data_IF_901721534251
#
_entry.id   IF_901721534251
#
_cell.length_a   1.000
_cell.length_b   1.000
_cell.length_c   1.000
_cell.angle_alpha   90.00
_cell.angle_beta   90.00
_cell.angle_gamma   90.00
#
_symmetry.space_group_name_H-M   'P 1'
#
loop_
_entity.id
_entity.type
_entity.pdbx_description
1 polymer ?
#
# COMPACT_ATOMS: atom_id res chain seq x y z
N UNK A 1 -89.29 20.26 41.07
CA UNK A 1 -88.94 21.87 40.71
C UNK A 1 -88.15 21.32 39.43
N UNK A 2 -88.70 21.90 38.52
CA UNK A 2 -87.95 21.23 36.89
C UNK A 2 -86.57 21.68 36.51
N UNK A 3 -85.80 21.05 35.71
CA UNK A 3 -85.25 21.54 35.05
C UNK A 3 -84.57 20.32 33.62
N UNK A 4 -84.86 20.58 32.26
CA UNK A 4 -84.74 19.56 31.17
C UNK A 4 -83.29 20.19 31.20
N UNK A 5 -82.31 19.16 30.73
CA UNK A 5 -81.32 19.28 30.17
C UNK A 5 -81.61 18.61 28.54
N UNK A 6 -81.05 19.05 27.44
CA UNK A 6 -81.19 18.53 26.52
C UNK A 6 -79.61 17.78 25.97
N UNK A 7 -79.51 17.04 25.90
CA UNK A 7 -79.13 15.84 25.39
C UNK A 7 -78.17 16.33 23.80
N UNK A 8 -76.98 16.78 22.98
CA UNK A 8 -76.47 16.83 21.86
C UNK A 8 -75.50 16.27 22.03
N UNK A 9 -76.24 14.71 20.93
CA UNK A 9 -75.47 13.91 20.85
C UNK A 9 -74.74 14.47 19.49
N UNK A 10 -73.77 14.48 19.65
CA UNK A 10 -72.29 15.13 18.62
C UNK A 10 -71.74 13.51 18.32
N UNK A 11 -72.19 12.95 16.95
CA UNK A 11 -71.62 12.08 16.54
C UNK A 11 -70.13 12.27 15.68
N UNK A 12 -69.07 11.60 16.57
CA UNK A 12 -67.64 12.02 16.31
C UNK A 12 -67.63 10.67 15.27
N UNK A 13 -67.91 10.76 14.03
CA UNK A 13 -67.46 9.55 12.73
C UNK A 13 -66.07 9.86 13.19
N UNK A 14 -65.27 8.58 13.76
CA UNK A 14 -63.61 8.39 13.90
C UNK A 14 -63.31 7.60 12.48
N UNK A 15 -63.47 8.10 11.34
CA UNK A 15 -62.79 7.94 9.88
C UNK A 15 -61.28 7.03 10.18
N UNK A 16 -60.85 6.16 11.15
CA UNK A 16 -60.18 5.24 10.92
C UNK A 16 -59.12 5.41 9.38
N UNK A 17 -58.28 6.20 9.32
CA UNK A 17 -57.22 5.61 8.43
C UNK A 17 -56.12 5.02 8.83
N UNK A 18 -56.66 3.80 8.23
CA UNK A 18 -55.39 2.82 8.42
C UNK A 18 -54.48 3.52 7.00
N UNK A 19 -53.76 4.21 7.89
CA UNK A 19 -52.34 4.55 7.65
C UNK A 19 -51.27 3.24 7.88
N UNK A 20 -51.75 2.24 6.92
CA UNK A 20 -50.59 1.03 6.50
C UNK A 20 -49.31 1.86 6.19
N UNK A 21 -48.34 1.99 7.69
CA UNK A 21 -46.93 2.35 6.92
C UNK A 21 -46.70 1.04 5.98
N UNK A 22 -46.54 1.22 4.82
CA UNK A 22 -45.86 0.53 4.48
C UNK A 22 -44.38 0.72 4.72
N UNK A 23 -43.53 -0.27 5.63
CA UNK A 23 -42.60 -0.38 5.76
C UNK A 23 -41.89 -1.09 4.52
N UNK A 24 -41.41 -0.03 3.53
CA UNK A 24 -40.98 -0.39 3.01
C UNK A 24 -39.42 -0.77 3.61
N UNK A 25 -39.70 -2.12 3.55
CA UNK A 25 -38.26 -3.10 3.52
C UNK A 25 -37.68 -2.82 2.28
N UNK A 26 -37.03 -1.66 2.43
CA UNK A 26 -35.86 -1.65 1.22
C UNK A 26 -34.58 -2.73 1.59
N UNK A 27 -35.23 -4.12 0.76
CA UNK A 27 -34.52 -4.69 0.82
C UNK A 27 -32.88 -4.38 1.10
N UNK A 28 -32.06 -4.49 1.93
CA UNK A 28 -31.08 -3.98 1.74
C UNK A 28 -30.35 -5.03 0.57
N UNK A 29 -30.55 -4.39 -0.84
CA UNK A 29 -30.29 -4.93 -1.86
C UNK A 29 -29.07 -5.02 -2.06
N UNK A 30 -28.52 -6.93 -2.52
CA UNK A 30 -27.16 -6.93 -2.55
C UNK A 30 -26.31 -5.96 -2.96
N UNK A 31 -25.46 -5.39 -1.63
CA UNK A 31 -24.68 -4.10 -2.25
C UNK A 31 -24.22 -4.61 -3.52
N UNK A 32 -24.16 -4.15 -4.16
CA UNK A 32 -23.65 -4.44 -5.34
C UNK A 32 -22.00 -4.52 -5.28
N UNK A 33 -21.44 -5.35 -5.81
CA UNK A 33 -19.70 -5.33 -6.19
C UNK A 33 -19.19 -4.05 -6.72
N UNK A 34 -19.76 -3.54 -7.68
CA UNK A 34 -19.65 -1.62 -7.94
C UNK A 34 -19.94 -1.07 -6.86
N UNK A 35 -20.99 -1.03 -6.11
CA UNK A 35 -20.95 0.01 -5.04
C UNK A 35 -21.04 -0.25 -3.60
N UNK A 36 -20.07 -1.04 -3.71
CA UNK A 36 -19.11 -1.62 -2.46
C UNK A 36 -17.42 -0.61 -2.23
N UNK A 37 -17.71 -0.24 -0.96
CA UNK A 37 -16.42 0.82 -0.80
C UNK A 37 -15.42 -0.04 -0.35
N UNK A 38 -14.37 0.07 -0.47
CA UNK A 38 -12.74 -0.71 -0.30
C UNK A 38 -11.91 -0.18 0.23
N UNK A 39 -11.34 1.53 0.91
CA UNK A 39 -11.24 2.09 0.96
C UNK A 39 -10.99 2.29 2.54
N UNK A 40 -10.11 2.68 2.97
CA UNK A 40 -10.02 2.86 4.63
C UNK A 40 -10.68 3.71 5.04
N UNK A 41 -11.35 3.91 6.17
CA UNK A 41 -12.13 5.28 6.94
C UNK A 41 -11.35 6.46 6.58
N UNK A 42 -11.71 7.69 6.16
CA UNK A 42 -10.95 8.82 5.61
C UNK A 42 -10.46 9.49 4.52
N UNK A 43 -10.21 8.03 3.96
CA UNK A 43 -9.83 8.35 2.60
C UNK A 43 -10.97 8.66 1.34
N UNK A 44 -10.45 9.77 0.53
CA UNK A 44 -11.17 10.55 -0.60
C UNK A 44 -11.35 9.92 -1.52
N UNK A 45 -12.99 9.32 -1.79
CA UNK A 45 -13.66 8.53 -3.25
C UNK A 45 -13.60 9.57 -4.21
N UNK A 46 -13.53 8.88 -5.16
CA UNK A 46 -14.26 9.47 -6.51
C UNK A 46 -15.81 9.33 -6.32
N UNK A 47 -16.20 10.74 -7.35
CA UNK A 47 -17.98 10.28 -7.50
C UNK A 47 -18.19 9.06 -8.06
N UNK A 48 -19.43 8.33 -7.69
CA UNK A 48 -20.05 7.18 -7.97
C UNK A 48 -20.23 7.26 -9.39
N UNK A 49 -20.35 7.95 -10.03
CA UNK A 49 -20.38 7.97 -11.71
C UNK A 49 -19.14 8.11 -12.48
N UNK A 50 -18.24 7.78 -11.79
CA UNK A 50 -16.47 7.79 -12.81
C UNK A 50 -16.69 7.16 -13.58
N UNK A 51 -17.95 6.36 -13.89
CA UNK A 51 -17.61 5.56 -15.52
C UNK A 51 -18.64 5.45 -16.15
N UNK A 52 -19.47 6.57 -16.11
CA UNK A 52 -20.48 6.50 -16.72
C UNK A 52 -20.33 7.15 -17.88
N UNK A 53 -20.68 6.80 -19.35
CA UNK A 53 -20.25 7.40 -20.56
C UNK A 53 -18.99 7.11 -21.06
N UNK A 54 -18.52 5.99 -20.34
CA UNK A 54 -17.61 5.57 -21.11
C UNK A 54 -17.96 4.43 -21.52
N UNK A 55 -17.45 3.84 -22.42
CA UNK A 55 -17.24 3.14 -23.55
C UNK A 55 -16.33 1.63 -22.81
N UNK A 56 -17.09 0.45 -22.69
CA UNK A 56 -16.97 -0.62 -21.81
C UNK A 56 -15.83 -1.37 -22.44
N UNK A 57 -15.70 -1.60 -24.27
CA UNK A 57 -14.53 -2.70 -24.63
C UNK A 57 -13.21 -1.64 -24.27
N UNK A 58 -13.31 -0.25 -24.52
CA UNK A 58 -12.33 0.79 -24.33
C UNK A 58 -11.73 0.64 -23.00
N UNK A 59 -12.44 1.08 -21.62
CA UNK A 59 -12.34 0.89 -20.22
C UNK A 59 -11.67 -0.81 -20.01
N UNK A 60 -12.24 -1.83 -20.56
CA UNK A 60 -11.29 -3.18 -20.36
C UNK A 60 -9.70 -3.20 -20.74
N UNK A 61 -9.90 -2.67 -22.09
CA UNK A 61 -8.63 -2.89 -22.57
C UNK A 61 -7.76 -2.30 -21.93
N UNK A 62 -8.15 -0.59 -21.88
CA UNK A 62 -7.49 0.67 -20.79
C UNK A 62 -7.22 -0.90 -19.50
N UNK A 63 -7.81 -0.63 -18.70
CA UNK A 63 -7.72 -1.83 -17.14
C UNK A 63 -6.38 -3.04 -17.68
N UNK A 64 -7.26 -3.74 -18.84
CA UNK A 64 -5.81 -4.70 -18.75
C UNK A 64 -4.23 -4.45 -19.07
N UNK A 65 -3.87 -3.18 -19.70
CA UNK A 65 -3.34 -2.86 -20.73
C UNK A 65 -2.04 -2.15 -19.01
N UNK A 66 -3.02 -1.81 -17.89
CA UNK A 66 -1.93 -1.20 -17.05
C UNK A 66 -1.00 -1.92 -16.52
N UNK A 67 0.16 -1.79 -16.12
CA UNK A 67 1.65 -2.12 -15.96
C UNK A 67 1.43 -1.49 -14.70
N UNK A 68 1.32 -1.82 -13.32
CA UNK A 68 1.48 -1.54 -12.01
C UNK A 68 2.52 -1.42 -11.73
N UNK A 69 3.89 -1.78 -11.79
CA UNK A 69 5.15 -2.14 -11.65
C UNK A 69 6.31 -1.03 -12.17
N UNK A 70 4.81 -0.61 -13.07
CA UNK A 70 5.65 1.03 -13.81
C UNK A 70 5.37 2.20 -13.54
N UNK A 71 4.10 2.37 -12.40
CA UNK A 71 3.61 3.72 -12.19
C UNK A 71 4.24 4.46 -11.00
N UNK A 72 4.43 5.72 -11.26
CA UNK A 72 5.09 6.80 -10.19
C UNK A 72 3.96 6.37 -9.08
N UNK A 73 4.40 7.23 -7.65
CA UNK A 73 3.62 7.21 -6.87
C UNK A 73 2.20 7.95 -6.61
N UNK A 74 1.93 9.22 -7.48
CA UNK A 74 1.06 9.34 -7.73
C UNK A 74 -0.06 8.73 -8.55
N UNK A 75 0.35 7.86 -9.66
CA UNK A 75 -0.11 7.36 -10.59
C UNK A 75 -1.02 6.05 -9.83
N UNK A 76 0.04 5.59 -8.92
CA UNK A 76 -0.55 4.14 -8.04
C UNK A 76 -1.79 4.71 -6.75
N UNK A 77 -1.80 5.48 -6.62
CA UNK A 77 -2.37 6.32 -5.75
C UNK A 77 -3.43 6.90 -6.43
N UNK A 78 -3.64 7.55 -7.25
CA UNK A 78 -4.55 8.03 -8.49
C UNK A 78 -5.46 6.58 -8.66
N UNK A 79 -4.56 5.44 -9.27
CA UNK A 79 -5.46 3.99 -9.90
C UNK A 79 -6.12 3.61 -8.77
N UNK A 80 -5.42 3.38 -7.49
CA UNK A 80 -5.57 2.84 -6.20
C UNK A 80 -7.26 3.15 -5.86
N UNK A 81 -6.96 4.68 -5.91
CA UNK A 81 -8.48 5.51 -5.62
C UNK A 81 -9.31 4.83 -6.55
N UNK A 82 -9.29 4.81 -7.77
CA UNK A 82 -9.89 4.14 -8.84
C UNK A 82 -10.52 3.20 -8.69
N UNK A 83 -9.59 2.15 -8.49
CA UNK A 83 -10.22 0.74 -8.06
C UNK A 83 -10.96 0.46 -6.75
N UNK A 84 -10.51 1.23 -5.98
CA UNK A 84 -11.23 1.05 -4.40
C UNK A 84 -12.52 2.00 -4.21
N UNK A 85 -12.90 3.13 -4.86
CA UNK A 85 -14.02 4.04 -4.61
C UNK A 85 -15.46 3.08 -5.13
N UNK A 86 -16.28 3.08 -4.64
CA UNK A 86 -17.41 2.95 -4.89
C UNK A 86 -17.98 3.45 -6.07
N UNK A 87 -19.02 2.67 -6.80
CA UNK A 87 -18.93 3.11 -8.16
C UNK A 87 -20.17 2.63 -8.80
N UNK A 88 -21.36 3.34 -9.84
CA UNK A 88 -22.26 2.60 -10.51
C UNK A 88 -22.03 1.85 -11.41
N UNK A 89 -22.69 0.31 -11.69
CA UNK A 89 -22.03 -0.43 -12.44
C UNK A 89 -21.98 0.26 -13.93
N UNK A 90 -21.22 0.02 -14.85
CA UNK A 90 -21.27 0.38 -16.09
C UNK A 90 -22.15 -0.17 -16.90
N UNK A 91 -23.09 0.27 -17.96
CA UNK A 91 -24.16 0.28 -18.59
C UNK A 91 -23.53 -0.60 -19.74
N UNK A 92 -23.32 -2.23 -20.21
CA UNK A 92 -23.10 -3.03 -20.81
C UNK A 92 -22.91 -4.50 -20.77
N UNK A 93 -22.83 -5.47 -21.66
CA UNK A 93 -22.31 -6.55 -21.64
C UNK A 93 -20.93 -7.14 -20.87
N UNK A 94 -19.72 -5.94 -20.91
CA UNK A 94 -19.02 -6.17 -20.52
C UNK A 94 -18.27 -6.24 -18.89
N UNK A 95 -19.54 -5.65 -18.30
CA UNK A 95 -19.69 -5.65 -16.73
C UNK A 95 -18.94 -6.29 -15.55
N UNK A 96 -19.10 -7.53 -15.73
CA UNK A 96 -18.17 -8.93 -14.68
C UNK A 96 -17.19 -8.49 -15.72
N UNK A 97 -16.36 -9.00 -16.65
CA UNK A 97 -15.08 -8.35 -17.06
C UNK A 97 -14.15 -7.70 -16.39
N UNK A 98 -14.82 -6.41 -16.56
CA UNK A 98 -14.33 -5.17 -15.53
C UNK A 98 -14.56 -5.33 -14.65
N UNK A 99 -15.29 -6.19 -13.46
CA UNK A 99 -14.93 -6.58 -12.38
C UNK A 99 -14.15 -7.19 -12.43
N UNK A 100 -13.51 -8.62 -12.95
CA UNK A 100 -12.46 -9.03 -12.46
C UNK A 100 -11.54 -8.30 -12.88
N UNK A 101 -11.62 -7.50 -13.88
CA UNK A 101 -10.29 -6.65 -13.37
C UNK A 101 -9.62 -5.87 -12.81
N UNK A 102 -11.24 -5.09 -12.15
CA UNK A 102 -11.24 -4.29 -11.08
C UNK A 102 -10.41 -5.19 -9.48
N UNK A 103 -10.58 -6.49 -9.63
CA UNK A 103 -10.18 -6.96 -8.51
C UNK A 103 -8.22 -7.59 -9.13
N UNK A 104 -8.45 -7.83 -9.94
CA UNK A 104 -6.74 -7.88 -10.20
C UNK A 104 -6.05 -6.52 -10.05
N UNK A 105 -6.35 -5.57 -10.68
CA UNK A 105 -5.68 -4.72 -10.41
C UNK A 105 -5.44 -4.12 -8.99
N UNK A 106 -6.73 -4.70 -7.95
CA UNK A 106 -6.31 -4.34 -6.85
C UNK A 106 -5.52 -5.41 -6.22
N UNK A 107 -5.24 -6.77 -6.65
CA UNK A 107 -3.97 -7.35 -6.26
C UNK A 107 -2.88 -7.31 -6.90
N UNK A 108 -2.88 -6.58 -7.85
CA UNK A 108 -1.04 -5.86 -8.20
C UNK A 108 -0.84 -4.73 -7.64
N UNK A 109 -1.78 -3.97 -7.28
CA UNK A 109 -1.50 -2.86 -6.23
C UNK A 109 -1.15 -3.00 -5.08
N UNK A 110 -1.66 -4.62 -4.50
CA UNK A 110 -1.22 -4.99 -3.05
C UNK A 110 -2.53 -4.85 -2.22
N UNK A 111 -3.62 -4.75 -2.67
CA UNK A 111 -4.85 -4.44 -1.62
C UNK A 111 -5.54 -5.65 -2.13
N UNK A 112 -5.00 -6.88 -1.29
CA UNK A 112 -5.74 -8.01 -1.37
C UNK A 112 -6.32 -8.00 -0.66
N UNK A 113 -6.52 -7.67 0.66
CA UNK A 113 -7.96 -7.79 1.80
C UNK A 113 -9.15 -7.38 0.63
N UNK A 114 -8.78 -5.91 -0.58
CA UNK A 114 -9.87 -5.64 -0.86
C UNK A 114 -10.33 -6.50 -2.07
N UNK A 115 -9.42 -7.30 -2.71
CA UNK A 115 -9.33 -8.36 -3.33
C UNK A 115 -10.28 -9.57 -3.41
N UNK A 116 -9.87 -9.79 -2.10
CA UNK A 116 -10.73 -11.03 -1.38
C UNK A 116 -12.16 -10.62 -0.92
N UNK A 117 -12.17 -9.42 -0.80
CA UNK A 117 -13.59 -9.03 -0.58
C UNK A 117 -14.49 -9.01 -1.91
N UNK A 118 -14.08 -9.18 -2.70
CA UNK A 118 -14.61 -8.58 -4.12
C UNK A 118 -14.55 -9.98 -4.79
N UNK A 119 -13.79 -11.21 -4.73
CA UNK A 119 -13.87 -12.27 -5.25
C UNK A 119 -14.85 -13.16 -5.42
N UNK A 120 -16.07 -13.60 -4.09
CA UNK A 120 -16.84 -14.15 -4.22
C UNK A 120 -18.19 -13.03 -4.87
N UNK A 121 -18.14 -12.20 -5.33
CA UNK A 121 -19.09 -11.22 -6.08
C UNK A 121 -18.85 -11.45 -7.53
N UNK A 122 -17.98 -11.92 -7.86
CA UNK A 122 -17.44 -12.41 -9.29
C UNK A 122 -18.33 -13.67 -9.82
N UNK A 123 -18.91 -13.30 -10.95
CA UNK A 123 -19.67 -14.56 -11.60
C UNK A 123 -18.96 -15.54 -12.33
N UNK A 124 -17.75 -14.84 -13.03
CA UNK A 124 -17.29 -15.85 -13.77
C UNK A 124 -15.79 -15.69 -12.83
N UNK A 125 -15.11 -16.90 -12.73
CA UNK A 125 -13.61 -17.41 -12.53
C UNK A 125 -12.67 -16.37 -12.95
N UNK A 126 -12.24 -15.41 -12.23
CA UNK A 126 -11.34 -14.32 -12.25
C UNK A 126 -10.11 -14.91 -12.19
N UNK A 127 -9.50 -15.57 -13.26
CA UNK A 127 -7.84 -16.29 -14.11
C UNK A 127 -7.09 -16.56 -12.00
N UNK A 128 -7.99 -17.35 -11.03
CA UNK A 128 -7.38 -17.63 -9.83
C UNK A 128 -7.50 -17.15 -8.79
N UNK A 129 -8.53 -15.73 -9.04
CA UNK A 129 -8.91 -15.17 -7.93
C UNK A 129 -9.98 -15.79 -6.54
N UNK A 130 -9.26 -16.82 -6.28
CA UNK A 130 -10.52 -17.22 -5.15
C UNK A 130 -10.30 -16.65 -4.09
N UNK A 131 -11.15 -16.16 -3.39
CA UNK A 131 -11.39 -15.26 -1.85
C UNK A 131 -11.07 -15.76 -1.03
N UNK A 132 -11.22 -16.82 -0.81
CA UNK A 132 -10.97 -18.19 0.15
C UNK A 132 -9.86 -18.12 0.55
N UNK A 133 -9.12 -18.28 -0.65
CA UNK A 133 -7.76 -18.89 -0.74
C UNK A 133 -6.45 -17.83 -0.48
N UNK A 134 -7.01 -16.67 -1.09
CA UNK A 134 -5.99 -15.44 -1.17
C UNK A 134 -6.26 -14.48 0.39
N UNK A 135 -7.59 -15.33 0.78
CA UNK A 135 -7.92 -14.00 2.16
C UNK A 135 -6.89 -14.85 3.26
N UNK A 136 -6.85 -16.55 3.15
CA UNK A 136 -6.15 -17.88 3.81
C UNK A 136 -4.94 -17.76 3.77
N UNK A 137 -4.01 -17.12 2.53
CA UNK A 137 -3.07 -17.09 1.94
C UNK A 137 -2.14 -15.74 2.62
N UNK A 138 -2.85 -14.62 3.17
CA UNK A 138 -2.86 -13.54 3.12
C UNK A 138 -2.25 -13.82 5.21
N UNK A 139 -3.20 -14.29 5.66
CA UNK A 139 -2.98 -14.48 6.96
C UNK A 139 -2.12 -15.61 7.45
N UNK A 140 -1.89 -16.64 6.62
CA UNK A 140 -0.71 -17.58 6.62
C UNK A 140 0.72 -16.38 6.72
N UNK A 141 0.72 -15.78 5.17
CA UNK A 141 2.38 -14.93 5.25
C UNK A 141 2.16 -13.66 6.49
N UNK A 142 1.35 -13.35 6.88
CA UNK A 142 0.82 -12.13 8.00
C UNK A 142 1.28 -13.02 9.58
N UNK A 143 1.20 -14.43 9.64
CA UNK A 143 1.68 -14.96 10.69
C UNK A 143 0.22 -15.27 11.82
N UNK A 144 -0.87 -14.72 11.18
CA UNK A 144 -2.07 -15.28 11.79
C UNK A 144 -2.92 -16.35 11.31
N UNK A 145 -2.02 -17.37 11.59
CA UNK A 145 -1.98 -18.83 11.31
C UNK A 145 -3.50 -19.89 12.17
N UNK A 146 -3.52 -19.31 13.39
CA UNK A 146 -4.72 -19.71 13.68
C UNK A 146 -6.35 -19.11 13.10
N UNK A 147 -6.17 -17.56 12.84
CA UNK A 147 -7.31 -17.30 11.92
C UNK A 147 -7.07 -18.33 10.44
N UNK A 148 -6.60 -18.30 9.96
CA UNK A 148 -6.12 -19.62 8.29
C UNK A 148 -6.37 -20.61 9.20
N UNK A 149 -6.20 -21.11 9.96
CA UNK A 149 -6.13 -22.56 10.03
C UNK A 149 -7.69 -23.35 10.54
N UNK A 150 -8.79 -22.39 11.02
CA UNK A 150 -10.31 -22.50 11.64
C UNK A 150 -11.34 -22.26 10.10
N UNK A 151 -10.58 -21.95 9.28
CA UNK A 151 -11.36 -22.05 7.63
C UNK A 151 -11.33 -23.61 7.70
N UNK A 152 -10.28 -24.55 7.73
CA UNK A 152 -10.88 -26.46 7.84
C UNK A 152 -11.91 -26.86 9.10
N UNK A 153 -12.21 -26.03 9.79
CA UNK A 153 -13.24 -26.42 10.55
C UNK A 153 -14.78 -26.42 10.23
N UNK A 154 -15.14 -25.88 8.81
CA UNK A 154 -16.30 -26.11 8.34
C UNK A 154 -16.04 -27.12 6.95
N UNK A 155 -17.26 -27.15 6.19
CA UNK A 155 -17.14 -27.95 4.84
C UNK A 155 -15.88 -27.19 4.16
N UNK A 156 -14.77 -27.93 3.49
CA UNK A 156 -13.62 -27.92 3.16
C UNK A 156 -13.69 -27.89 1.45
N UNK A 157 -13.70 -26.64 0.81
CA UNK A 157 -13.64 -27.08 -1.00
C UNK A 157 -12.12 -28.22 -1.38
N UNK A 158 -12.69 -28.98 -2.29
CA UNK A 158 -11.31 -29.97 -3.17
C UNK A 158 -10.86 -28.76 -3.46
N UNK A 159 -9.67 -29.84 -3.60
CA UNK A 159 -8.56 -29.08 -4.40
C UNK A 159 -7.15 -28.70 -3.89
N UNK A 160 -6.05 -28.72 -4.80
CA UNK A 160 -4.86 -29.07 -3.99
C UNK A 160 -3.98 -27.88 -3.01
N UNK A 161 -4.69 -26.55 -2.95
CA UNK A 161 -4.26 -25.47 -2.07
C UNK A 161 -4.80 -26.07 -0.54
N UNK A 162 -6.05 -26.77 -0.60
CA UNK A 162 -6.79 -27.65 0.57
C UNK A 162 -5.95 -28.56 1.15
N UNK A 163 -5.66 -29.29 0.09
CA UNK A 163 -4.66 -30.16 0.71
C UNK A 163 -3.94 -29.81 1.47
N UNK A 164 -2.62 -28.94 1.14
CA UNK A 164 -1.38 -28.42 1.35
C UNK A 164 -1.91 -27.84 2.39
N UNK A 165 -2.92 -26.49 3.02
CA UNK A 165 -3.06 -26.00 3.64
C UNK A 165 -3.51 -27.05 5.20
N UNK A 166 -4.47 -28.01 4.82
CA UNK A 166 -4.26 -29.12 5.81
C UNK A 166 -2.95 -29.82 6.83
N UNK A 167 -1.90 -29.84 5.47
CA UNK A 167 -0.88 -30.13 6.45
C UNK A 167 0.19 -28.99 7.06
N UNK A 168 -0.04 -28.08 5.86
CA UNK A 168 0.65 -26.72 6.83
C UNK A 168 -0.41 -26.48 8.13
N UNK A 169 -1.62 -26.54 8.44
CA UNK A 169 -2.09 -26.61 9.95
C UNK A 169 -1.31 -27.41 10.90
N UNK A 170 -1.22 -28.81 10.39
CA UNK A 170 -1.30 -29.68 11.39
C UNK A 170 0.17 -29.72 12.09
N UNK A 171 0.99 -29.19 10.36
CA UNK A 171 3.01 -28.57 11.48
C UNK A 171 2.76 -27.45 12.14
N UNK A 172 2.23 -26.41 11.55
CA UNK A 172 1.74 -25.38 12.53
C UNK A 172 1.47 -25.54 14.08
N UNK A 173 0.55 -26.42 14.43
CA UNK A 173 0.11 -27.26 15.32
C UNK A 173 1.08 -28.42 15.95
N UNK A 174 1.93 -28.53 15.12
CA UNK A 174 3.18 -29.76 15.99
C UNK A 174 2.55 -30.67 15.67
N UNK A 175 1.68 -31.10 15.57
CA UNK A 175 0.93 -32.39 15.19
C UNK A 175 1.18 -33.30 13.67
N UNK A 176 2.67 -33.56 13.83
CA UNK A 176 3.54 -33.94 12.72
C UNK A 176 2.64 -35.45 12.18
N UNK A 177 2.34 -36.25 13.07
CA UNK A 177 1.61 -37.59 12.49
C UNK A 177 0.19 -37.66 11.75
N UNK A 178 -0.05 -36.22 11.77
CA UNK A 178 -1.46 -35.28 11.18
C UNK A 178 -1.04 -34.31 10.24
N UNK A 179 0.21 -34.20 10.01
CA UNK A 179 0.48 -33.25 8.96
C UNK A 179 1.54 -35.04 7.81
N UNK A 180 2.31 -35.65 8.38
CA UNK A 180 2.22 -37.05 7.49
C UNK A 180 1.05 -37.62 6.63
N UNK A 181 -0.54 -38.01 7.55
CA UNK A 181 -1.16 -38.70 7.26
C UNK A 181 -1.75 -37.33 6.20
N UNK A 182 -2.09 -35.80 6.85
CA UNK A 182 -2.32 -35.10 5.32
C UNK A 182 -1.57 -35.55 4.10
N UNK A 183 -0.41 -35.47 3.97
CA UNK A 183 0.73 -35.69 3.12
C UNK A 183 0.41 -36.83 2.34
N UNK A 184 0.25 -37.69 3.07
CA UNK A 184 0.15 -39.10 2.76
C UNK A 184 -1.90 -39.21 1.87
N UNK A 185 -2.94 -38.60 1.62
CA UNK A 185 -4.14 -38.31 1.13
C UNK A 185 -3.36 -37.66 0.28
N UNK A 186 -3.00 -35.95 0.37
CA UNK A 186 -2.35 -35.25 -0.83
C UNK A 186 -2.03 -36.02 -1.41
N UNK A 187 -0.62 -36.79 -1.56
CA UNK A 187 -0.38 -37.70 -2.61
C UNK A 187 -1.02 -38.40 -3.56
N UNK A 188 -1.83 -39.05 -2.47
CA UNK A 188 -3.01 -40.19 -3.26
C UNK A 188 -3.95 -39.52 -4.30
N UNK A 189 -4.37 -38.35 -3.94
CA UNK A 189 -5.45 -37.48 -4.75
C UNK A 189 -4.57 -36.61 -5.64
N UNK A 190 -3.01 -37.04 -5.99
CA UNK A 190 -2.06 -36.26 -6.92
C UNK A 190 -1.47 -35.48 -6.67
N UNK A 191 -1.26 -34.89 -5.67
CA UNK A 191 -0.31 -34.02 -5.16
C UNK A 191 1.10 -34.40 -5.21
N UNK A 192 1.62 -33.17 -5.90
CA UNK A 192 3.39 -33.44 -6.78
C UNK A 192 4.24 -32.37 -6.79
N UNK A 193 4.01 -31.95 -5.69
CA UNK A 193 4.91 -30.76 -4.66
C UNK A 193 6.14 -31.33 -4.38
N UNK A 194 7.39 -32.15 -5.21
CA UNK A 194 8.23 -32.05 -4.17
C UNK A 194 8.78 -31.33 -3.04
N UNK A 195 8.39 -30.30 -3.22
CA UNK A 195 9.34 -29.29 -2.48
C UNK A 195 8.55 -29.30 -1.36
N UNK A 196 7.08 -28.65 -1.39
CA UNK A 196 6.19 -28.87 -0.48
C UNK A 196 6.71 -30.37 0.38
N UNK A 197 6.42 -31.54 0.21
CA UNK A 197 6.79 -32.74 0.77
C UNK A 197 7.55 -32.57 1.46
N UNK A 198 9.04 -32.19 1.17
CA UNK A 198 10.12 -32.32 1.59
C UNK A 198 10.38 -31.05 2.99
N UNK A 199 9.60 -30.31 2.55
CA UNK A 199 9.56 -28.67 3.34
C UNK A 199 8.64 -29.13 4.72
N UNK A 200 7.47 -30.29 4.50
CA UNK A 200 6.33 -30.84 5.82
C UNK A 200 7.55 -31.70 6.60
N UNK A 201 8.37 -32.24 5.69
CA UNK A 201 9.40 -33.47 6.52
C UNK A 201 10.61 -32.23 7.35
N UNK A 202 10.98 -31.38 6.64
CA UNK A 202 12.13 -30.16 7.54
C UNK A 202 11.43 -29.79 8.78
N UNK A 203 10.14 -29.69 8.77
CA UNK A 203 9.38 -29.01 9.59
C UNK A 203 9.15 -29.90 11.02
N UNK A 204 9.32 -31.41 10.75
CA UNK A 204 9.78 -32.19 11.83
C UNK A 204 11.01 -32.47 12.41
N UNK A 205 12.23 -32.07 11.40
CA UNK A 205 13.17 -32.19 12.09
C UNK A 205 14.08 -33.37 11.37
N UNK A 206 13.59 -33.96 10.38
CA UNK A 206 13.75 -35.50 10.26
C UNK A 206 14.73 -35.48 8.92
N UNK A 207 14.77 -34.27 8.22
CA UNK A 207 15.38 -33.88 6.90
C UNK A 207 17.11 -33.54 6.85
N UNK A 208 18.12 -34.24 6.58
CA UNK A 208 19.71 -34.00 6.50
C UNK A 208 19.81 -32.92 6.11
N UNK A 209 19.10 -32.46 4.76
CA UNK A 209 19.27 -31.79 3.56
C UNK A 209 17.63 -31.15 3.58
N UNK A 210 17.19 -29.68 3.96
CA UNK A 210 16.20 -29.12 4.01
C UNK A 210 16.56 -28.63 2.83
N UNK A 211 14.76 -28.59 2.11
CA UNK A 211 15.18 -27.63 0.88
C UNK A 211 15.42 -26.27 1.20
N UNK A 212 15.65 -24.95 0.08
CA UNK A 212 15.86 -23.66 0.31
C UNK A 212 13.88 -23.21 0.59
N UNK A 213 14.08 -22.29 1.29
CA UNK A 213 12.66 -21.27 1.89
C UNK A 213 12.18 -20.90 0.39
N UNK A 214 10.75 -21.09 0.23
CA UNK A 214 9.62 -20.58 -0.49
C UNK A 214 9.21 -19.07 -0.23
N UNK A 215 9.00 -17.89 -0.47
CA UNK A 215 7.86 -16.88 -0.34
C UNK A 215 6.84 -16.82 -1.75
N UNK A 216 6.62 -17.58 -2.40
CA UNK A 216 5.78 -17.08 -3.06
C UNK A 216 3.92 -17.49 -3.45
N UNK A 217 4.02 -17.85 -2.19
CA UNK A 217 2.29 -18.26 -1.37
C UNK A 217 2.61 -18.11 -0.01
N UNK A 218 1.47 -17.55 0.85
CA UNK A 218 1.10 -17.44 2.10
C UNK A 218 0.97 -19.01 3.07
N UNK A 219 0.69 -20.09 2.51
CA UNK A 219 1.61 -21.11 2.74
C UNK A 219 2.84 -21.79 2.93
N UNK A 220 3.30 -21.45 1.53
CA UNK A 220 5.34 -21.50 1.77
C UNK A 220 5.81 -20.45 2.67
N UNK A 221 5.68 -19.39 2.59
CA UNK A 221 6.04 -18.60 3.81
C UNK A 221 6.02 -18.93 5.19
N UNK A 222 4.66 -19.85 5.67
CA UNK A 222 4.06 -19.91 6.87
C UNK A 222 5.21 -21.34 7.03
N UNK A 223 5.46 -22.32 6.43
CA UNK A 223 5.57 -23.64 6.39
C UNK A 223 7.57 -22.94 6.02
N UNK A 224 7.82 -22.34 5.33
CA UNK A 224 9.39 -22.15 5.36
C UNK A 224 9.83 -21.55 6.56
N UNK A 225 9.05 -20.89 6.95
CA UNK A 225 9.10 -19.98 8.79
C UNK A 225 9.33 -21.25 9.62
N UNK A 226 8.14 -22.13 10.06
CA UNK A 226 8.34 -22.82 10.82
C UNK A 226 9.29 -24.31 10.84
N UNK A 227 9.60 -24.15 9.36
CA UNK A 227 10.78 -25.20 9.31
C UNK A 227 12.19 -24.63 9.28
N UNK A 228 11.82 -23.64 9.65
CA UNK A 228 13.58 -22.71 9.23
C UNK A 228 14.32 -22.70 8.30
N UNK A 229 13.30 -23.30 7.08
CA UNK A 229 14.52 -23.14 6.09
C UNK A 229 15.14 -22.00 5.53
N UNK A 230 16.65 -22.61 4.69
CA UNK A 230 17.28 -21.59 4.08
C UNK A 230 17.03 -20.51 3.17
N UNK A 231 16.96 -18.97 3.96
CA UNK A 231 16.17 -17.99 3.16
C UNK A 231 17.31 -17.25 1.82
N UNK A 232 18.55 -17.86 1.53
CA UNK A 232 19.44 -17.19 0.59
C UNK A 232 19.04 -17.27 -0.30
N UNK A 233 18.11 -17.86 -1.00
CA UNK A 233 17.67 -17.94 -2.33
C UNK A 233 16.43 -17.56 -2.53
N UNK A 234 15.81 -16.57 -1.56
CA UNK A 234 14.42 -16.46 -1.54
C UNK A 234 14.33 -15.24 -2.51
N UNK A 235 13.62 -15.53 -3.35
CA UNK A 235 12.73 -14.33 -4.87
C UNK A 235 11.74 -14.09 -3.94
N UNK A 236 11.27 -12.78 -4.46
CA UNK A 236 9.51 -12.36 -4.44
C UNK A 236 9.34 -12.40 -5.92
N UNK A 237 8.08 -12.74 -5.88
CA UNK A 237 7.45 -12.62 -6.88
C UNK A 237 6.46 -10.85 -6.69
N UNK A 238 7.14 -10.04 -8.32
CA UNK A 238 6.34 -9.03 -8.50
C UNK A 238 5.18 -8.76 -8.70
N UNK A 239 4.34 -9.76 -8.81
CA UNK A 239 2.91 -9.91 -9.06
C UNK A 239 1.99 -10.15 -7.69
N UNK A 240 2.61 -10.48 -6.52
CA UNK A 240 2.23 -10.36 -4.89
C UNK A 240 3.00 -9.40 -4.19
N UNK A 241 3.35 -8.29 -4.45
CA UNK A 241 3.51 -7.38 -3.61
C UNK A 241 2.97 -7.40 -2.43
N UNK A 242 1.66 -7.51 -1.73
CA UNK A 242 0.98 -7.98 -0.50
C UNK A 242 1.87 -9.09 0.28
N UNK A 243 2.06 -9.90 -0.02
CA UNK A 243 3.49 -10.71 0.55
C UNK A 243 4.53 -10.43 1.11
N UNK A 244 4.96 -9.38 0.21
CA UNK A 244 6.28 -8.99 0.43
C UNK A 244 5.94 -7.84 1.87
N UNK A 245 4.57 -7.49 2.07
CA UNK A 245 4.30 -6.61 3.31
C UNK A 245 4.21 -7.61 4.58
N UNK A 246 3.32 -8.50 4.24
CA UNK A 246 2.75 -9.18 5.40
C UNK A 246 4.06 -10.28 5.72
N UNK A 247 4.82 -10.66 4.81
CA UNK A 247 6.30 -11.04 5.18
C UNK A 247 7.42 -10.31 6.32
N UNK A 248 7.06 -9.15 5.62
CA UNK A 248 8.28 -8.11 6.05
C UNK A 248 7.74 -7.68 7.70
N UNK A 249 6.28 -7.98 8.29
CA UNK A 249 5.21 -7.76 8.71
C UNK A 249 5.31 -8.86 10.57
N UNK A 250 6.00 -10.15 9.48
CA UNK A 250 6.12 -11.60 10.32
C UNK A 250 7.18 -11.72 11.37
N UNK A 251 6.65 -12.03 12.57
CA UNK A 251 7.90 -13.06 13.26
C UNK A 251 8.23 -14.05 12.84
N UNK A 252 9.67 -14.77 12.77
CA UNK A 252 10.37 -15.73 12.59
C UNK A 252 10.87 -15.75 11.29
N UNK A 253 10.48 -14.39 10.37
CA UNK A 253 11.30 -14.50 9.34
C UNK A 253 12.40 -13.54 9.70
N UNK A 254 13.70 -14.14 9.29
CA UNK A 254 15.08 -13.89 9.40
C UNK A 254 14.90 -12.09 9.37
N UNK A 255 15.94 -10.94 10.54
CA UNK A 255 15.43 -9.56 9.75
C UNK A 255 15.96 -9.36 8.63
N UNK A 256 17.07 -9.95 7.98
CA UNK A 256 17.49 -9.80 6.86
C UNK A 256 16.87 -9.40 5.75
N UNK A 257 15.69 -10.88 5.68
CA UNK A 257 14.88 -10.75 4.68
C UNK A 257 13.32 -9.91 4.72
N UNK A 258 13.10 -10.28 6.37
CA UNK A 258 12.09 -8.63 6.42
C UNK A 258 12.51 -7.48 5.94
N UNK A 259 13.70 -6.64 6.39
CA UNK A 259 14.41 -5.47 5.81
C UNK A 259 14.08 -5.69 4.29
N UNK A 260 14.71 -6.41 3.52
CA UNK A 260 14.71 -6.47 2.06
C UNK A 260 13.15 -6.46 1.48
N UNK A 261 12.04 -7.15 2.43
CA UNK A 261 11.07 -7.26 2.42
C UNK A 261 10.08 -6.01 2.15
N UNK A 262 10.67 -5.16 3.84
CA UNK A 262 9.78 -4.13 4.34
C UNK A 262 10.67 -2.88 3.09
N UNK A 263 11.53 -2.89 2.37
CA UNK A 263 12.10 -2.16 1.23
C UNK A 263 11.30 -2.15 -0.01
N UNK A 264 10.59 -2.91 -0.39
CA UNK A 264 9.97 -3.23 -1.56
C UNK A 264 8.37 -2.74 -1.29
N UNK A 265 8.28 -3.26 0.33
CA UNK A 265 6.76 -2.61 0.80
C UNK A 265 6.62 -1.06 0.81
N UNK A 266 7.20 -0.68 1.56
CA UNK A 266 7.69 0.91 1.71
C UNK A 266 8.13 1.69 0.62
N UNK A 267 8.41 0.82 -0.62
CA UNK A 267 8.72 2.04 -1.81
C UNK A 267 7.07 1.88 -2.75
N UNK A 268 6.20 1.43 -2.33
CA UNK A 268 5.06 0.84 -2.93
C UNK A 268 3.80 1.22 -1.65
N UNK A 269 4.17 1.40 -0.19
CA UNK A 269 2.92 2.34 0.37
C UNK A 269 2.38 1.47 1.20
N UNK A 270 2.80 -0.10 0.77
CA UNK A 270 2.20 -1.26 1.65
C UNK A 270 2.36 -1.26 3.21
N UNK A 271 3.22 -0.76 3.37
CA UNK A 271 3.51 -0.50 4.87
C UNK A 271 3.78 1.07 5.46
N UNK A 272 3.72 1.40 6.43
CA UNK A 272 3.88 2.73 6.88
C UNK A 272 5.49 3.07 7.34
N UNK A 273 5.96 4.55 6.86
CA UNK A 273 7.35 4.48 7.24
C UNK A 273 7.93 4.17 8.39
N UNK A 274 7.28 3.92 9.46
CA UNK A 274 7.51 4.00 10.63
C UNK A 274 7.65 2.66 10.71
N UNK A 275 6.48 1.69 10.32
CA UNK A 275 6.85 -0.10 10.33
C UNK A 275 8.47 -0.18 9.42
N UNK A 276 8.20 0.84 8.78
CA UNK A 276 9.70 0.31 7.61
C UNK A 276 10.99 0.88 9.04
N UNK A 277 10.91 1.54 9.05
CA UNK A 277 11.98 2.29 9.85
C UNK A 277 12.16 0.86 11.31
N UNK A 278 11.25 1.09 11.76
CA UNK A 278 11.49 -0.29 12.98
C UNK A 278 12.08 -1.57 12.55
N UNK A 279 11.78 -2.27 11.48
CA UNK A 279 12.28 -2.95 11.18
C UNK A 279 13.65 -2.94 10.65
N UNK A 280 14.37 -2.07 9.72
CA UNK A 280 15.17 -1.83 9.71
C UNK A 280 15.68 -1.23 10.88
N UNK A 281 16.16 -0.74 11.84
CA UNK A 281 16.21 -0.61 13.10
C UNK A 281 16.62 -2.03 14.43
N UNK A 282 15.43 -2.77 13.81
CA UNK A 282 15.49 -3.79 14.46
C UNK A 282 16.83 -4.97 14.08
N UNK A 283 17.20 -5.08 12.46
CA UNK A 283 18.08 -5.30 12.14
C UNK A 283 19.70 -4.70 12.24
N UNK A 284 20.06 -3.81 12.66
CA UNK A 284 20.89 -3.15 13.34
C UNK A 284 21.08 -3.22 14.21
N UNK A 285 20.43 -3.77 15.46
CA UNK A 285 20.69 -4.25 16.27
C UNK A 285 20.69 -5.64 16.70
N UNK A 286 20.92 -6.11 15.62
CA UNK A 286 21.80 -7.64 15.55
C UNK A 286 22.80 -7.46 15.68
N UNK A 287 23.47 -8.59 16.49
CA UNK A 287 25.04 -8.39 17.58
C UNK A 287 25.92 -8.88 16.53
N UNK A 288 25.82 -8.98 15.30
CA UNK A 288 26.83 -10.04 14.59
C UNK A 288 26.77 -8.75 12.66
N UNK A 289 25.69 -8.14 12.94
CA UNK A 289 25.26 -7.14 11.82
C UNK A 289 25.95 -5.91 11.75
N UNK A 290 26.53 -5.71 10.53
CA UNK A 290 27.24 -4.46 10.28
C UNK A 290 26.07 -3.52 8.94
N UNK A 291 25.88 -2.17 9.05
CA UNK A 291 24.90 -1.71 8.21
C UNK A 291 25.62 -1.42 6.58
N UNK A 292 25.10 -2.56 5.96
CA UNK A 292 25.85 -2.67 4.91
C UNK A 292 24.71 -1.95 3.66
N UNK A 293 23.93 -1.28 4.07
CA UNK A 293 23.09 -0.90 2.96
C UNK A 293 23.31 0.71 3.59
N UNK A 294 23.20 1.85 1.97
CA UNK A 294 23.12 3.15 2.29
C UNK A 294 22.01 3.84 3.49
N UNK A 295 21.12 2.78 3.07
CA UNK A 295 20.08 3.48 4.00
C UNK A 295 20.17 2.95 5.43
N UNK A 296 20.69 2.13 5.71
CA UNK A 296 20.57 1.10 6.64
C UNK A 296 22.14 2.23 8.01
N UNK A 297 23.00 2.59 7.02
CA UNK A 297 24.01 3.43 7.61
C UNK A 297 23.80 5.03 8.01
N UNK A 298 22.55 5.40 7.02
CA UNK A 298 22.40 6.31 7.17
C UNK A 298 21.18 6.40 8.62
N UNK A 299 20.49 5.16 8.79
CA UNK A 299 19.78 5.57 10.15
C UNK A 299 20.82 5.59 11.25
N UNK A 300 21.43 4.48 11.28
CA UNK A 300 22.46 4.46 12.19
C UNK A 300 22.71 5.61 12.48
N UNK A 301 23.48 6.96 11.33
CA UNK A 301 24.06 8.13 11.62
C UNK A 301 22.86 9.30 12.48
N UNK A 302 21.83 8.88 11.92
CA UNK A 302 20.42 9.76 12.00
C UNK A 302 19.96 9.46 13.44
N UNK A 303 20.56 8.29 13.66
CA UNK A 303 20.40 7.46 15.66
C UNK A 303 21.76 7.97 16.68
N UNK A 304 22.59 8.33 15.84
CA UNK A 304 23.84 8.80 16.49
C UNK A 304 23.44 10.28 17.18
N UNK A 305 23.99 10.24 18.79
CA UNK A 305 23.59 11.96 19.45
C UNK A 305 24.79 12.41 18.83
N UNK A 306 25.81 11.97 18.92
CA UNK A 306 27.01 12.54 18.62
C UNK A 306 27.82 12.96 17.53
N UNK A 307 26.72 12.42 16.40
CA UNK A 307 26.83 13.14 14.60
C UNK A 307 26.53 14.50 15.30
N UNK A 308 27.13 14.92 14.26
CA UNK A 308 27.05 16.74 14.24
C UNK A 308 25.76 16.67 12.78
N UNK A 309 25.15 18.13 12.84
CA UNK A 309 23.71 17.78 11.72
C UNK A 309 24.38 18.35 10.39
N UNK A 310 25.81 18.75 10.13
CA UNK A 310 26.15 18.49 8.52
C UNK A 310 26.06 17.52 8.73
N UNK A 311 27.18 16.16 9.22
CA UNK A 311 27.38 14.73 8.64
C UNK A 311 25.70 14.47 8.76
N UNK A 312 24.83 14.73 9.70
CA UNK A 312 23.92 14.18 9.09
C UNK A 312 23.17 14.41 7.56
N UNK A 313 23.21 15.90 7.50
CA UNK A 313 22.31 16.23 7.00
C UNK A 313 23.24 15.62 4.93
N UNK A 314 24.64 15.67 4.72
CA UNK A 314 25.40 15.11 3.83
C UNK A 314 24.54 13.67 3.94
N UNK A 315 24.78 12.78 4.94
CA UNK A 315 24.45 11.41 4.53
C UNK A 315 23.10 11.71 3.57
N UNK A 316 22.36 12.34 4.58
CA UNK A 316 21.10 12.01 4.10
C UNK A 316 20.82 13.01 2.47
N UNK A 317 21.09 13.91 2.25
CA UNK A 317 21.43 14.37 1.17
C UNK A 317 21.72 13.12 0.22
N UNK A 318 22.73 12.63 0.24
CA UNK A 318 23.75 11.34 -0.84
C UNK A 318 22.64 10.44 -0.97
N UNK A 319 22.25 10.05 -0.05
CA UNK A 319 20.58 9.08 0.22
C UNK A 319 19.77 9.26 -1.18
N UNK A 320 19.05 9.97 -0.71
CA UNK A 320 18.07 11.08 -1.64
C UNK A 320 17.96 10.89 -3.24
N UNK A 321 19.75 11.79 -3.33
CA UNK A 321 19.82 11.97 -4.11
C UNK A 321 20.50 10.36 -5.46
N UNK A 322 20.91 9.62 -4.94
CA UNK A 322 20.37 8.10 -4.93
C UNK A 322 19.22 7.95 -5.43
N UNK A 323 18.49 8.16 -4.41
CA UNK A 323 17.32 7.73 -4.78
C UNK A 323 16.47 8.38 -5.68
N UNK A 324 16.63 9.18 -6.04
CA UNK A 324 15.99 10.53 -7.22
C UNK A 324 16.44 9.87 -8.61
N UNK A 325 17.89 9.37 -8.53
CA UNK A 325 18.06 9.08 -9.94
C UNK A 325 18.05 7.66 -10.20
N UNK A 326 17.60 7.21 -9.60
CA UNK A 326 16.94 5.48 -9.79
C UNK A 326 15.20 5.54 -10.05
N UNK A 327 14.52 6.05 -9.51
CA UNK A 327 12.86 6.26 -9.95
C UNK A 327 12.41 6.78 -8.51
N UNK A 328 11.24 7.70 -9.23
CA UNK A 328 10.27 7.98 -8.59
C UNK A 328 9.80 7.33 -6.86
N UNK A 329 9.59 5.93 -7.40
CA UNK A 329 8.92 5.23 -6.01
C UNK A 329 9.99 5.30 -5.38
N UNK A 330 11.18 4.97 -5.40
CA UNK A 330 12.32 4.42 -4.60
C UNK A 330 12.78 6.13 -4.09
N UNK A 331 12.75 7.59 -4.50
CA UNK A 331 12.57 8.57 -4.27
C UNK A 331 11.78 8.89 -3.05
N UNK A 332 10.67 8.65 -3.38
CA UNK A 332 8.76 8.97 -2.33
C UNK A 332 9.17 8.24 -1.09
N UNK A 333 9.58 6.55 -1.96
CA UNK A 333 9.72 5.66 -0.33
C UNK A 333 10.32 6.07 0.19
N UNK A 334 11.83 6.45 0.14
CA UNK A 334 13.05 6.89 0.85
C UNK A 334 13.15 8.88 1.12
N UNK A 335 12.18 9.34 0.93
CA UNK A 335 11.92 10.36 1.42
C UNK A 335 10.54 10.56 2.75
N UNK A 336 9.65 9.63 2.33
CA UNK A 336 9.05 9.18 4.09
C UNK A 336 9.51 8.64 4.95
N UNK A 337 11.00 7.58 4.13
CA UNK A 337 10.87 7.29 5.97
C UNK A 337 12.02 7.86 6.38
N UNK A 338 12.56 9.02 5.59
CA UNK A 338 13.68 9.98 6.46
C UNK A 338 12.67 11.41 6.79
N UNK A 339 11.40 11.55 6.47
CA UNK A 339 10.90 12.66 6.84
C UNK A 339 10.97 12.83 8.35
N UNK A 340 10.68 12.11 9.38
CA UNK A 340 10.93 12.48 10.84
C UNK A 340 12.63 13.00 10.64
N UNK A 341 13.25 12.97 10.09
CA UNK A 341 14.80 13.46 10.39
C UNK A 341 14.80 14.72 9.35
N UNK A 342 14.45 14.99 8.49
CA UNK A 342 14.53 16.44 7.71
C UNK A 342 13.41 17.22 8.75
N UNK A 343 12.51 16.94 9.35
CA UNK A 343 12.08 18.08 10.52
C UNK A 343 12.70 17.92 11.48
N UNK A 344 13.76 16.71 12.09
CA UNK A 344 14.52 17.44 13.24
C UNK A 344 15.83 18.08 13.22
N UNK A 345 16.23 17.76 11.73
CA UNK A 345 17.49 18.71 11.39
C UNK A 345 17.27 19.95 11.14
N UNK A 346 18.24 20.81 11.73
CA UNK A 346 17.99 22.48 11.98
C UNK A 346 18.43 23.08 10.80
N UNK A 347 17.53 24.14 10.28
CA UNK A 347 17.45 24.16 9.03
C UNK A 347 18.38 26.08 9.07
N UNK A 348 19.74 25.64 9.28
CA UNK A 348 21.03 26.40 9.56
C UNK A 348 22.05 26.80 8.32
N UNK A 349 23.25 27.46 8.78
CA UNK A 349 24.00 27.51 7.51
C UNK A 349 24.55 26.73 6.85
N UNK A 350 25.37 25.51 7.83
CA UNK A 350 25.87 23.88 7.36
C UNK A 350 25.22 23.55 7.10
N UNK A 351 24.02 23.27 6.88
CA UNK A 351 22.73 22.51 6.53
C UNK A 351 22.04 23.29 5.20
N UNK A 352 21.86 24.06 5.11
CA UNK A 352 21.30 24.99 4.05
C UNK A 352 21.73 24.53 2.56
N UNK A 353 22.77 24.38 2.11
CA UNK A 353 23.49 23.45 1.37
C UNK A 353 23.13 22.31 0.55
N UNK A 354 21.83 22.05 1.48
CA UNK A 354 21.05 20.23 0.77
C UNK A 354 19.68 20.81 0.99
N UNK A 355 19.18 22.44 1.05
CA UNK A 355 17.93 23.18 1.44
C UNK A 355 16.98 22.56 0.05
N UNK A 356 17.70 22.48 -1.53
CA UNK A 356 16.88 22.12 -2.37
C UNK A 356 16.67 20.55 -2.18
N UNK A 357 17.50 19.33 -2.48
CA UNK A 357 16.54 18.02 -2.11
C UNK A 357 16.00 18.13 -0.67
N UNK A 358 16.10 18.71 0.41
CA UNK A 358 15.16 18.47 1.71
C UNK A 358 13.56 18.81 1.06
N UNK A 359 13.61 20.45 0.66
CA UNK A 359 12.76 20.42 -0.46
C UNK A 359 11.60 19.61 -1.05
N UNK A 360 12.62 18.82 -2.06
CA UNK A 360 12.12 17.98 -3.05
C UNK A 360 11.93 16.88 -2.37
N UNK A 361 12.46 16.01 -1.17
CA UNK A 361 12.21 14.74 -0.22
C UNK A 361 10.87 15.68 0.70
N UNK A 362 10.80 16.90 1.29
CA UNK A 362 9.34 16.92 2.07
C UNK A 362 8.66 16.77 0.94
N UNK A 363 8.30 17.49 0.20
CA UNK A 363 7.41 17.57 -0.82
C UNK A 363 6.85 16.25 -1.61
N UNK A 364 7.80 15.26 -1.79
CA UNK A 364 7.79 13.78 -2.11
C UNK A 364 6.95 12.84 -1.24
N UNK A 365 7.21 13.54 0.37
CA UNK A 365 6.60 12.50 1.42
C UNK A 365 5.37 13.34 1.98
N UNK A 366 4.71 14.37 0.86
CA UNK A 366 3.56 14.85 1.12
C UNK A 366 3.85 16.09 2.21
N UNK A 367 4.44 16.64 3.15
CA UNK A 367 4.86 17.20 4.11
C UNK A 367 4.74 18.83 3.28
N UNK A 368 4.39 19.55 3.64
CA UNK A 368 4.37 20.92 2.33
C UNK A 368 4.96 21.71 3.87
N UNK A 369 4.67 21.50 4.94
CA UNK A 369 5.39 22.69 6.64
C UNK A 369 6.68 22.46 6.46
N UNK A 370 7.09 20.92 6.22
CA UNK A 370 8.20 21.01 5.75
C UNK A 370 9.38 21.33 4.87
N UNK A 371 8.41 21.11 3.57
CA UNK A 371 9.03 21.46 2.66
C UNK A 371 9.09 22.87 2.20
N UNK A 372 8.57 23.85 2.92
CA UNK A 372 9.08 24.76 2.98
C UNK A 372 9.41 25.61 3.94
N UNK A 373 9.57 25.09 5.19
CA UNK A 373 10.95 25.07 5.99
C UNK A 373 11.88 25.48 5.17
N UNK A 374 12.18 24.03 4.40
CA UNK A 374 13.57 24.01 3.75
C UNK A 374 13.28 25.14 2.80
N UNK A 375 12.56 25.51 1.49
CA UNK A 375 12.88 26.33 0.90
C UNK A 375 13.15 27.54 1.46
N UNK A 376 12.77 28.09 2.48
CA UNK A 376 13.15 29.20 3.21
C UNK A 376 14.60 29.21 3.59
N UNK A 377 15.22 27.78 3.74
CA UNK A 377 16.68 27.89 4.18
C UNK A 377 17.48 27.93 2.61
N UNK A 378 16.62 27.96 1.48
CA UNK A 378 17.44 28.71 0.15
C UNK A 378 17.89 29.82 -0.12
N UNK A 379 17.66 30.60 1.22
CA UNK A 379 17.61 31.90 1.41
C UNK A 379 18.82 32.51 2.18
N UNK A 380 19.62 31.56 2.45
CA UNK A 380 20.96 32.05 3.21
C UNK A 380 21.82 32.66 2.81
N UNK A 381 22.60 33.38 2.98
CA UNK A 381 23.61 34.33 2.06
C UNK A 381 24.74 33.44 2.30
N UNK A 382 25.65 33.45 1.47
CA UNK A 382 27.14 32.65 1.43
C UNK A 382 27.38 31.31 1.53
N UNK A 383 25.70 30.71 1.00
CA UNK A 383 25.91 29.47 0.49
C UNK A 383 27.01 29.01 -0.37
N UNK A 384 27.78 28.29 -0.31
CA UNK A 384 28.44 27.18 -1.50
C UNK A 384 27.34 26.35 -2.31
N UNK A 385 26.93 26.02 -3.41
CA UNK A 385 25.28 25.39 -4.29
C UNK A 385 24.32 26.32 -3.91
N UNK A 386 23.82 27.23 -3.93
CA UNK A 386 22.95 28.53 -3.93
C UNK A 386 21.59 27.97 -4.74
N UNK A 387 20.61 27.19 -4.79
CA UNK A 387 19.65 26.98 -6.03
C UNK A 387 19.60 28.23 -7.07
N UNK A 388 19.31 28.26 -8.06
CA UNK A 388 19.29 29.21 -9.07
C UNK A 388 17.97 29.50 -9.32
N UNK A 389 17.67 31.05 -9.54
CA UNK A 389 16.80 31.68 -9.35
C UNK A 389 15.64 30.90 -9.77
N UNK A 390 15.78 29.80 -11.04
CA UNK A 390 14.99 29.14 -12.00
C UNK A 390 14.37 27.93 -10.65
N UNK A 391 15.88 27.55 -10.29
CA UNK A 391 15.62 26.45 -9.46
C UNK A 391 14.66 26.81 -8.29
N UNK A 392 14.59 27.70 -7.56
CA UNK A 392 13.86 28.49 -6.93
C UNK A 392 11.97 28.53 -6.84
N UNK A 393 12.01 29.37 -8.29
CA UNK A 393 11.09 29.47 -8.58
C UNK A 393 10.05 28.15 -8.74
N UNK A 394 11.27 26.87 -9.29
CA UNK A 394 10.37 26.08 -9.47
C UNK A 394 9.79 25.11 -8.36
N UNK A 395 10.57 25.03 -7.27
CA UNK A 395 10.09 25.00 -5.83
C UNK A 395 9.03 25.50 -5.49
N UNK A 396 8.55 26.66 -5.46
CA UNK A 396 7.83 27.52 -5.13
C UNK A 396 6.15 27.11 -5.79
N UNK A 397 6.49 26.73 -7.06
CA UNK A 397 5.74 26.37 -7.91
C UNK A 397 5.20 24.76 -7.60
N UNK A 398 5.88 23.96 -7.42
CA UNK A 398 5.89 22.88 -7.03
C UNK A 398 4.99 22.96 -5.37
N UNK A 399 5.40 24.20 -4.85
CA UNK A 399 4.57 24.23 -2.93
C UNK A 399 3.09 24.57 -3.21
N UNK A 400 2.99 25.66 -4.65
CA UNK A 400 1.62 26.16 -5.16
C UNK A 400 0.68 24.71 -5.45
N UNK A 401 1.29 23.82 -6.32
CA UNK A 401 0.45 22.31 -6.83
C UNK A 401 0.38 21.79 -5.28
N UNK A 402 0.80 21.77 -4.39
CA UNK A 402 0.40 20.97 -3.16
C UNK A 402 -0.34 21.35 -1.93
N UNK A 403 -0.69 22.67 -2.58
CA UNK A 403 -1.50 23.53 -1.67
C UNK A 403 -0.96 24.54 -0.62
N UNK A 404 -0.24 24.91 -1.46
CA UNK A 404 0.59 26.17 -0.88
C UNK A 404 -0.35 27.53 -0.92
N UNK A 405 0.09 28.59 -0.94
CA UNK A 405 -0.73 30.37 -1.28
C UNK A 405 -1.13 30.25 -2.59
N UNK A 406 -2.24 29.67 -2.54
CA UNK A 406 -3.12 29.51 -4.10
C UNK A 406 -3.37 31.46 -4.16
N UNK A 407 -3.07 32.35 -3.73
CA UNK A 407 -3.74 33.78 -4.10
C UNK A 407 -3.10 34.22 -5.57
N UNK A 408 -3.99 35.01 -6.43
CA UNK A 408 -3.67 35.35 -7.40
C UNK A 408 -1.88 36.35 -7.97
N UNK A 409 -1.86 36.67 -6.82
CA UNK A 409 -0.56 37.60 -6.32
C UNK A 409 0.08 36.42 -6.34
N UNK A 410 0.27 36.05 -5.59
CA UNK A 410 0.96 34.52 -5.36
C UNK A 410 1.71 33.76 -6.78
N UNK A 411 0.67 33.54 -7.57
CA UNK A 411 0.55 32.57 -8.77
C UNK A 411 1.21 33.67 -9.82
N UNK A 412 0.96 35.15 -9.58
CA UNK A 412 1.57 36.13 -10.92
C UNK A 412 2.72 35.98 -10.19
N UNK A 413 3.28 36.50 -9.10
CA UNK A 413 4.52 36.37 -8.77
C UNK A 413 5.61 35.36 -8.71
N UNK A 414 4.84 33.95 -8.95
CA UNK A 414 6.05 33.01 -9.11
C UNK A 414 6.06 32.57 -10.52
N UNK A 415 5.10 32.94 -11.27
CA UNK A 415 5.18 32.94 -12.89
C UNK A 415 6.26 34.03 -13.13
N UNK A 416 6.07 35.44 -13.26
CA UNK A 416 7.13 36.08 -13.74
C UNK A 416 8.94 35.91 -13.21
N UNK A 417 8.68 34.99 -11.86
CA UNK A 417 10.12 34.58 -11.93
C UNK A 417 10.52 33.74 -12.51
N UNK A 418 9.86 32.73 -13.25
CA UNK A 418 10.24 31.61 -14.05
C UNK A 418 10.15 32.34 -15.16
N UNK A 419 9.16 33.24 -15.55
CA UNK A 419 9.27 33.74 -17.21
C UNK A 419 10.96 34.37 -17.01
N UNK A 420 11.04 35.41 -15.59
CA UNK A 420 12.15 36.11 -16.05
C UNK A 420 13.94 35.22 -15.95
N UNK A 421 13.63 33.87 -14.85
CA UNK A 421 14.44 33.32 -15.10
C UNK A 421 15.26 32.45 -15.99
N UNK A 422 13.88 32.23 -16.83
CA UNK A 422 14.10 30.93 -17.94
C UNK A 422 14.83 31.94 -19.39
N UNK A 423 14.70 33.22 -19.37
CA UNK A 423 15.30 33.94 -20.09
C UNK A 423 16.79 33.90 -20.66
N UNK A 424 17.36 33.44 -21.91
CA UNK A 424 18.76 33.23 -21.64
C UNK A 424 19.72 34.47 -21.44
N UNK A 425 20.60 33.96 -21.17
CA UNK A 425 21.49 35.39 -20.55
C UNK A 425 21.85 36.44 -21.93
N UNK A 426 22.01 35.56 -23.40
CA UNK A 426 22.35 36.18 -24.53
C UNK A 426 20.92 37.49 -24.49
N UNK A 427 20.06 36.75 -24.88
CA UNK A 427 18.61 38.09 -25.04
C UNK A 427 18.73 39.33 -23.79
N UNK A 428 19.20 38.98 -22.95
CA UNK A 428 19.59 40.24 -21.94
C UNK A 428 20.12 41.12 -22.12
N UNK A 429 21.06 41.01 -23.47
CA UNK A 429 21.99 42.06 -23.81
C UNK A 429 21.23 42.54 -25.08
N UNK A 430 20.38 42.26 -25.93
CA UNK A 430 20.28 42.75 -26.84
C UNK A 430 19.11 43.49 -26.82
N UNK A 431 18.50 43.24 -25.76
CA UNK A 431 16.76 44.08 -25.32
C UNK A 431 17.32 44.84 -24.68
N UNK A 432 18.44 45.58 -24.03
CA UNK A 432 19.05 46.41 -23.66
C UNK A 432 19.73 47.57 -24.78
N UNK A 433 19.85 47.33 -25.90
CA UNK A 433 20.47 47.90 -26.98
C UNK A 433 19.23 48.42 -27.51
#
# INVERSE_FOLDING_TARGET
>A
MFFKTAACALALAVTSLNATAQIETDSMGDISAWGTRYMKSGEKEFPTRLWNGSDEDVLLDLMKSVRTQKLTPAERTLLRRVVLSPTQRPSGKNAEALLAERARLMLALGEARAAAALAPKLKQDARGLDAQTLAIDLDMASGNEASACRRLSGPVPEGEYWLKLRAVCAVLQENFSGAELAVEVATAQGLTDPWFLEAIFAASGDVPNPPFARFDTGLNIALSSKANLDTQRVTLSSSRPDLAAAAASRRGVPNELRARFAQIAGEIDLITPEERRGILLARLKDEDYTASSAIEQALELMANPTASPRQQAERLNSILETASRADMARFGGTSRLFLADLKRLPKARDTAPYAKMFTLAAMAAGDSQTARAWLGATEFEGMANKPDPFEIAALEALDLILGGDDSPASQRAIQTRLIEAAKPPRLKREAAR
#
